data_IF_584593749820
#
_entry.id   IF_584593749820
#
_cell.length_a   1.000
_cell.length_b   1.000
_cell.length_c   1.000
_cell.angle_alpha   90.00
_cell.angle_beta   90.00
_cell.angle_gamma   90.00
#
_symmetry.space_group_name_H-M   'P 1'
#
loop_
_entity.id
_entity.type
_entity.pdbx_description
1 polymer ?
#
# COMPACT_ATOMS: atom_id res chain seq x y z
N UNK A 1 -5.13 25.13 -4.98
CA UNK A 1 -5.46 24.10 -5.78
C UNK A 1 -5.61 23.10 -5.04
N UNK A 2 -6.27 22.08 -5.44
CA UNK A 2 -7.02 20.92 -4.51
C UNK A 2 -5.40 19.87 -4.22
N UNK A 3 -5.61 19.21 -3.46
CA UNK A 3 -4.47 18.28 -3.40
C UNK A 3 -5.22 16.94 -3.63
N UNK A 4 -6.17 16.59 -4.27
CA UNK A 4 -7.54 15.60 -4.23
C UNK A 4 -6.26 15.61 -5.63
N UNK A 5 -5.99 14.22 -6.43
CA UNK A 5 -5.89 13.58 -7.61
C UNK A 5 -6.41 13.63 -8.89
N UNK A 6 -7.65 13.75 -8.13
CA UNK A 6 -8.80 13.99 -8.90
C UNK A 6 -8.84 15.76 -9.68
N UNK A 7 -8.45 16.66 -9.16
CA UNK A 7 -8.10 18.07 -9.69
C UNK A 7 -6.76 18.06 -10.26
N UNK A 8 -5.81 17.29 -10.01
CA UNK A 8 -4.30 17.43 -10.38
C UNK A 8 -3.97 17.17 -12.57
N UNK A 9 -2.85 16.90 -12.70
CA UNK A 9 -2.62 16.45 -14.10
C UNK A 9 -1.61 15.43 -14.01
N UNK A 10 -2.10 14.43 -14.86
CA UNK A 10 -0.99 13.21 -15.42
C UNK A 10 0.21 13.61 -14.70
N UNK A 11 1.25 14.63 -14.93
CA UNK A 11 2.65 15.13 -14.14
C UNK A 11 3.03 15.29 -12.86
N UNK A 12 1.57 16.14 -12.20
CA UNK A 12 1.48 16.37 -11.10
C UNK A 12 1.37 15.06 -10.22
N UNK A 13 0.45 14.29 -10.15
CA UNK A 13 0.41 12.55 -9.88
C UNK A 13 1.89 12.49 -9.84
N UNK A 14 3.12 11.74 -11.14
CA UNK A 14 3.29 11.54 -10.93
C UNK A 14 4.97 12.00 -10.25
N UNK A 15 4.45 12.65 -10.43
CA UNK A 15 5.56 13.94 -9.24
C UNK A 15 5.48 13.35 -8.27
N UNK A 16 3.75 13.67 -7.45
CA UNK A 16 3.79 13.07 -5.89
C UNK A 16 4.18 12.12 -5.25
N UNK A 17 4.18 10.95 -6.33
CA UNK A 17 4.31 9.24 -5.68
C UNK A 17 5.59 9.37 -6.20
N UNK A 18 6.71 9.93 -7.02
CA UNK A 18 8.25 9.94 -6.89
C UNK A 18 8.46 10.90 -5.86
N UNK A 19 8.30 11.52 -5.41
CA UNK A 19 8.51 12.67 -4.60
C UNK A 19 8.51 11.96 -2.75
N UNK A 20 7.01 10.96 -2.78
CA UNK A 20 6.92 10.35 -1.74
C UNK A 20 8.02 9.39 -1.33
N UNK A 21 8.55 8.30 -2.57
CA UNK A 21 9.33 6.93 -2.76
C UNK A 21 10.63 8.00 -2.30
N UNK A 22 10.63 9.10 -2.85
CA UNK A 22 12.04 9.35 -2.84
C UNK A 22 11.98 10.15 -1.34
N UNK A 23 11.30 10.43 -0.73
CA UNK A 23 11.54 11.36 0.63
C UNK A 23 11.81 9.58 1.51
N UNK A 24 11.24 8.92 1.16
CA UNK A 24 11.24 7.49 2.46
C UNK A 24 12.55 7.26 2.28
N UNK A 25 12.91 7.12 1.46
CA UNK A 25 14.38 6.56 0.70
C UNK A 25 15.73 7.93 1.34
N UNK A 26 15.44 8.86 1.21
CA UNK A 26 16.07 10.07 1.72
C UNK A 26 16.45 9.95 3.31
N UNK A 27 15.49 9.74 3.79
CA UNK A 27 14.86 9.63 5.47
C UNK A 27 15.59 8.01 5.95
N UNK A 28 15.80 7.18 5.05
CA UNK A 28 16.94 6.35 5.26
C UNK A 28 18.18 6.42 5.53
N UNK A 29 18.93 7.88 4.72
CA UNK A 29 20.08 7.94 4.66
C UNK A 29 20.45 7.59 2.50
N UNK A 30 19.43 6.96 2.37
CA UNK A 30 19.68 6.62 0.91
C UNK A 30 20.42 4.91 0.29
N UNK A 31 20.15 4.06 1.54
CA UNK A 31 20.60 2.81 1.73
C UNK A 31 19.79 2.12 1.01
N UNK A 32 20.72 1.52 0.16
CA UNK A 32 20.05 0.26 -1.07
C UNK A 32 18.82 -0.81 -0.77
N UNK A 33 18.85 -0.83 0.53
CA UNK A 33 18.53 -1.41 1.39
C UNK A 33 17.46 -1.39 1.61
N UNK A 34 17.29 -0.16 2.21
CA UNK A 34 15.68 0.99 2.37
C UNK A 34 15.07 1.45 1.41
N UNK A 35 14.77 0.73 0.28
CA UNK A 35 14.35 1.30 -1.32
C UNK A 35 12.73 0.97 -0.96
N UNK A 36 11.99 2.31 -1.04
CA UNK A 36 10.82 1.82 -0.63
C UNK A 36 9.81 1.10 -1.93
N UNK A 37 9.08 0.18 -1.45
CA UNK A 37 8.89 -0.70 -2.65
C UNK A 37 7.47 -1.19 -2.69
N UNK A 38 6.82 -0.98 -1.88
CA UNK A 38 5.13 -0.58 -1.72
C UNK A 38 4.40 0.39 -1.45
N UNK A 39 3.51 0.31 -2.21
CA UNK A 39 2.50 1.88 -2.05
C UNK A 39 0.88 1.35 -2.21
N UNK A 40 0.22 2.14 -0.74
CA UNK A 40 -1.32 1.41 -0.67
C UNK A 40 -2.09 2.37 -0.92
N UNK A 41 -3.11 2.29 -1.28
CA UNK A 41 -3.97 3.42 -2.36
C UNK A 41 -5.23 3.51 -2.06
N UNK A 42 -6.05 3.87 -1.79
CA UNK A 42 -7.73 4.24 -1.55
C UNK A 42 -8.09 3.65 -2.84
N UNK A 43 -9.28 3.01 -3.22
CA UNK A 43 -9.85 2.38 -4.78
C UNK A 43 -9.72 3.59 -5.69
N UNK A 44 -10.46 4.47 -5.46
CA UNK A 44 -10.64 5.30 -6.22
C UNK A 44 -9.52 5.80 -6.94
N UNK A 45 -8.57 6.36 -6.43
CA UNK A 45 -7.28 6.82 -6.58
C UNK A 45 -6.77 5.50 -7.70
N UNK A 46 -6.64 4.15 -6.86
CA UNK A 46 -6.22 3.51 -8.04
C UNK A 46 -6.85 3.04 -9.09
N UNK A 47 -7.78 3.40 -9.21
CA UNK A 47 -8.98 3.30 -10.51
C UNK A 47 -8.56 4.61 -11.24
N UNK A 48 -8.56 5.78 -10.68
CA UNK A 48 -8.05 6.89 -11.48
C UNK A 48 -6.67 6.43 -11.88
N UNK A 49 -5.60 6.25 -11.42
CA UNK A 49 -3.96 6.44 -11.99
C UNK A 49 -4.12 4.48 -13.32
N UNK A 50 -4.98 3.73 -13.03
CA UNK A 50 -5.30 2.94 -13.78
C UNK A 50 -5.94 3.32 -14.92
N UNK A 51 -6.78 3.88 -15.20
CA UNK A 51 -7.57 4.46 -16.43
C UNK A 51 -7.09 5.65 -16.94
N UNK A 52 -6.62 6.80 -16.79
CA UNK A 52 -6.37 7.74 -16.81
C UNK A 52 -4.83 7.74 -17.82
N UNK A 53 -4.75 8.16 -18.76
CA UNK A 53 -3.42 8.49 -19.33
C UNK A 53 -2.31 9.16 -18.99
N UNK A 54 -0.98 8.90 -18.94
CA UNK A 54 -0.39 10.16 -19.15
C UNK A 54 -0.05 11.09 -19.89
N UNK A 55 -0.75 11.39 -21.17
CA UNK A 55 -1.21 12.14 -22.14
C UNK A 55 -1.85 12.20 -23.17
N UNK A 56 -2.76 12.59 -23.62
CA UNK A 56 -3.84 12.57 -24.34
C UNK A 56 -2.76 11.64 -25.96
N UNK A 57 -1.96 11.77 -26.37
CA UNK A 57 -1.09 11.06 -27.42
C UNK A 57 -0.63 10.22 -26.39
N UNK A 58 -0.53 9.63 -25.60
CA UNK A 58 0.06 8.33 -24.89
C UNK A 58 -1.14 6.91 -24.79
N UNK A 59 -0.29 6.01 -25.70
CA UNK A 59 -1.05 4.66 -24.79
C UNK A 59 -1.19 3.96 -23.53
N UNK A 60 0.14 4.74 -22.42
CA UNK A 60 0.37 3.94 -21.43
C UNK A 60 -0.75 4.95 -20.67
N UNK A 61 -1.00 4.27 -19.58
CA UNK A 61 -2.01 4.88 -18.23
C UNK A 61 -0.60 5.52 -17.15
N UNK A 62 -1.25 6.25 -16.18
CA UNK A 62 -0.06 6.47 -15.47
C UNK A 62 0.61 5.36 -14.18
N UNK A 63 -0.59 4.21 -14.22
CA UNK A 63 -0.26 3.51 -13.48
C UNK A 63 1.40 2.43 -14.29
N UNK A 64 1.11 2.16 -15.69
CA UNK A 64 2.08 1.34 -16.23
C UNK A 64 3.39 2.27 -16.52
N UNK A 65 3.50 3.44 -16.15
CA UNK A 65 4.11 5.05 -16.48
C UNK A 65 5.21 4.49 -14.67
N UNK A 66 4.67 4.66 -14.01
CA UNK A 66 4.74 4.73 -12.50
C UNK A 66 5.56 2.97 -12.57
N UNK A 67 4.91 2.30 -12.69
CA UNK A 67 5.64 0.67 -12.66
C UNK A 67 6.53 0.46 -12.79
N UNK A 68 7.59 1.79 -14.18
CA UNK A 68 8.19 1.42 -14.89
C UNK A 68 9.22 2.68 -14.61
N UNK A 69 8.64 3.66 -13.85
CA UNK A 69 9.46 4.69 -14.10
C UNK A 69 9.72 5.59 -12.47
N UNK A 70 10.23 4.35 -11.75
CA UNK A 70 10.51 4.76 -10.37
C UNK A 70 11.67 4.80 -9.42
N UNK A 71 12.08 4.86 -8.37
CA UNK A 71 13.59 4.15 -7.53
C UNK A 71 13.48 3.06 -7.56
N UNK A 72 12.46 2.11 -6.96
CA UNK A 72 13.16 0.99 -7.00
C UNK A 72 13.17 -0.11 -8.24
N UNK A 73 12.19 0.10 -9.18
CA UNK A 73 12.25 -0.41 -10.52
C UNK A 73 14.05 0.13 -11.78
N UNK A 74 14.53 1.20 -11.18
CA UNK A 74 15.41 1.48 -11.56
C UNK A 74 16.57 1.15 -11.03
N UNK A 75 16.64 0.68 -9.79
CA UNK A 75 17.65 0.10 -8.65
C UNK A 75 17.67 -1.35 -9.08
N UNK A 76 16.87 -2.06 -9.74
CA UNK A 76 16.67 -3.65 -10.11
C UNK A 76 15.84 -3.93 -9.03
N UNK A 77 14.79 -3.39 -8.06
CA UNK A 77 13.48 -4.13 -7.46
C UNK A 77 12.68 -3.76 -8.38
N UNK A 78 10.94 -4.57 -7.58
CA UNK A 78 9.95 -4.28 -8.06
C UNK A 78 9.35 -3.09 -6.83
N UNK A 79 8.44 -2.58 -7.70
CA UNK A 79 6.91 -1.60 -7.46
C UNK A 79 6.10 -2.47 -6.98
N UNK A 80 5.13 -2.26 -5.49
CA UNK A 80 4.14 -3.06 -5.87
C UNK A 80 3.24 -1.84 -5.55
N UNK A 81 1.82 -1.39 -6.23
CA UNK A 81 1.21 -0.37 -6.09
C UNK A 81 -0.35 -1.67 -5.84
N UNK A 82 -0.94 -0.98 -4.92
CA UNK A 82 -1.87 -2.23 -4.29
C UNK A 82 -2.94 -0.81 -3.62
N UNK A 83 -4.09 -1.71 -4.11
CA UNK A 83 -5.60 -0.63 -3.45
C UNK A 83 -6.08 -1.76 -2.03
N UNK A 84 -6.33 -0.70 -1.07
CA UNK A 84 -7.22 -0.73 0.21
C UNK A 84 -8.41 0.00 0.50
N UNK A 85 -9.38 -0.37 1.12
CA UNK A 85 -10.62 0.18 1.56
C UNK A 85 -9.66 0.77 2.82
N UNK A 86 -8.89 0.45 3.61
CA UNK A 86 -8.12 1.41 4.90
C UNK A 86 -7.51 2.59 5.06
N UNK A 87 -7.07 3.21 3.31
CA UNK A 87 -6.52 4.02 3.05
C UNK A 87 -7.36 5.24 2.47
N UNK A 88 -8.73 4.95 2.70
CA UNK A 88 -9.88 5.84 2.44
C UNK A 88 -10.31 6.70 3.52
N UNK A 89 -10.68 7.58 3.74
CA UNK A 89 -10.83 8.81 4.90
C UNK A 89 -9.88 8.79 6.07
N UNK A 90 -8.76 8.04 6.05
CA UNK A 90 -7.38 7.48 7.01
C UNK A 90 -6.83 8.37 7.53
N UNK A 91 -6.88 9.82 6.38
CA UNK A 91 -6.01 11.14 6.66
C UNK A 91 -6.43 11.97 8.10
N UNK A 92 -5.90 12.83 7.89
CA UNK A 92 -6.32 14.12 8.72
C UNK A 92 -7.55 14.38 8.01
N UNK A 93 -8.89 15.12 8.39
CA UNK A 93 -10.01 15.75 8.81
C UNK A 93 -10.79 14.96 7.37
N UNK A 94 -10.49 13.07 7.61
CA UNK A 94 -11.44 11.95 6.93
C UNK A 94 -10.79 12.65 4.97
N UNK A 95 -9.76 12.68 5.07
CA UNK A 95 -8.87 12.43 3.52
C UNK A 95 -8.96 11.59 3.78
N UNK A 96 -8.43 11.41 2.00
CA UNK A 96 -7.74 9.88 1.68
C UNK A 96 -6.02 9.55 1.90
N UNK A 97 -5.69 8.99 2.22
CA UNK A 97 -4.46 8.48 2.12
C UNK A 97 -3.62 7.79 1.48
N UNK A 98 -2.29 7.95 1.06
CA UNK A 98 -1.32 7.13 0.07
C UNK A 98 -0.69 6.75 1.85
N UNK A 99 -0.32 5.45 1.42
CA UNK A 99 0.94 4.87 2.48
C UNK A 99 1.57 4.46 1.04
N UNK A 100 3.22 4.86 1.89
CA UNK A 100 4.53 4.12 1.23
C UNK A 100 5.58 4.02 2.11
N UNK A 101 5.91 2.45 1.29
CA UNK A 101 6.46 1.88 2.88
C UNK A 101 7.68 0.65 2.37
N UNK A 102 8.70 0.50 3.54
CA UNK A 102 9.67 -0.86 2.60
C UNK A 102 8.82 -2.32 3.40
N UNK A 103 8.23 -2.88 2.17
CA UNK A 103 8.34 -3.56 2.76
C UNK A 103 9.16 -5.10 2.69
N UNK A 104 9.65 -5.34 3.41
CA UNK A 104 10.79 -6.22 3.90
C UNK A 104 10.53 -6.43 5.65
N UNK A 105 11.20 -7.94 5.37
CA UNK A 105 10.79 -8.35 7.50
C UNK A 105 11.67 -7.60 8.55
N UNK A 106 12.48 -6.95 7.59
CA UNK A 106 13.67 -5.83 8.49
C UNK A 106 13.42 -4.02 9.13
N UNK A 107 12.29 -4.04 8.15
CA UNK A 107 11.45 -2.28 8.37
C UNK A 107 10.01 -3.15 9.13
N UNK A 108 9.51 -3.57 8.40
CA UNK A 108 7.88 -4.13 8.49
C UNK A 108 8.17 -5.96 8.85
N UNK A 109 7.48 -5.95 10.39
CA UNK A 109 7.13 -7.22 10.90
C UNK A 109 5.82 -7.95 11.09
N UNK A 110 5.04 -9.21 10.87
CA UNK A 110 4.14 -9.48 11.34
C UNK A 110 4.23 -10.79 12.16
N UNK A 111 4.16 -11.53 13.09
CA UNK A 111 4.81 -12.80 13.62
C UNK A 111 3.07 -13.60 14.09
N UNK A 112 3.17 -13.94 13.28
CA UNK A 112 1.44 -15.66 13.31
C UNK A 112 2.31 -16.60 14.42
N UNK A 113 1.50 -16.39 15.59
CA UNK A 113 2.23 -17.06 16.81
C UNK A 113 1.17 -18.08 16.58
N UNK A 114 0.19 -18.20 16.13
CA UNK A 114 -0.88 -19.41 16.26
C UNK A 114 -1.52 -19.47 14.79
N UNK A 115 -1.74 -20.14 14.06
CA UNK A 115 -1.81 -20.25 12.72
C UNK A 115 -3.11 -20.92 12.74
N UNK A 116 -3.99 -20.67 11.90
CA UNK A 116 -5.40 -20.78 11.62
C UNK A 116 -5.97 -22.58 11.62
N UNK A 117 -6.15 -22.39 13.14
CA UNK A 117 -6.17 -24.21 13.24
C UNK A 117 -7.66 -24.13 13.82
N UNK A 118 -8.35 -25.79 13.18
CA UNK A 118 -9.45 -25.94 14.22
C UNK A 118 -9.28 -26.76 14.54
N UNK A 119 -10.03 -26.67 16.10
CA UNK A 119 -9.74 -26.80 17.53
C UNK A 119 -10.33 -28.17 17.89
N UNK A 120 -11.92 -27.48 17.51
CA UNK A 120 -13.00 -28.92 17.20
C UNK A 120 -13.94 -28.65 16.65
N UNK A 121 -14.54 -29.78 16.24
CA UNK A 121 -16.28 -30.06 15.34
C UNK A 121 -16.67 -30.46 15.96
N UNK A 122 -18.23 -30.81 16.30
CA UNK A 122 -19.09 -31.37 16.89
C UNK A 122 -20.80 -31.18 16.34
N UNK A 123 -21.11 -32.06 15.89
CA UNK A 123 -22.16 -32.19 15.25
C UNK A 123 -23.78 -31.63 15.94
N UNK A 124 -24.12 -30.68 15.30
CA UNK A 124 -25.11 -29.93 15.64
C UNK A 124 -26.71 -30.75 15.55
N UNK A 125 -27.19 -31.25 16.38
CA UNK A 125 -28.39 -32.32 15.67
C UNK A 125 -29.62 -31.24 15.48
N UNK A 126 -29.89 -30.01 16.21
CA UNK A 126 -30.92 -28.85 16.14
C UNK A 126 -31.35 -28.60 14.64
N UNK A 127 -29.84 -27.92 13.79
CA UNK A 127 -29.61 -27.44 12.55
C UNK A 127 -29.41 -28.64 11.57
N UNK A 128 -28.81 -29.59 12.15
CA UNK A 128 -28.55 -30.97 10.77
C UNK A 128 -27.53 -30.10 10.48
N UNK A 129 -26.17 -30.19 10.65
CA UNK A 129 -24.91 -29.19 10.69
C UNK A 129 -24.16 -29.60 11.83
N UNK A 130 -22.70 -29.40 11.39
CA UNK A 130 -21.36 -28.98 12.50
C UNK A 130 -21.25 -27.94 12.62
N UNK A 131 -21.14 -27.83 14.23
CA UNK A 131 -20.26 -26.40 14.39
C UNK A 131 -18.61 -26.42 14.84
N UNK A 132 -18.41 -25.72 13.91
CA UNK A 132 -16.32 -26.28 13.76
C UNK A 132 -15.90 -24.34 14.36
N UNK A 133 -15.11 -25.09 15.21
CA UNK A 133 -14.47 -23.82 16.37
C UNK A 133 -12.88 -23.56 15.32
N UNK A 134 -12.87 -22.36 15.55
CA UNK A 134 -11.51 -22.02 15.24
C UNK A 134 -10.35 -21.13 15.98
N UNK A 135 -9.41 -21.50 15.49
CA UNK A 135 -8.08 -20.52 16.54
C UNK A 135 -7.36 -19.89 15.81
N UNK A 136 -7.01 -18.93 16.05
CA UNK A 136 -5.81 -17.64 15.28
C UNK A 136 -5.58 -17.09 16.50
N UNK A 137 -4.15 -16.83 16.28
CA UNK A 137 -3.46 -15.49 16.99
C UNK A 137 -2.19 -14.90 16.32
N UNK A 138 -2.55 -13.28 15.60
CA UNK A 138 -2.02 -13.15 14.98
C UNK A 138 -1.16 -11.61 16.39
N UNK A 139 0.03 -11.47 15.87
CA UNK A 139 0.27 -9.68 16.35
C UNK A 139 0.27 -9.04 15.66
N UNK A 140 0.31 -7.32 16.26
CA UNK A 140 0.06 -6.36 15.60
C UNK A 140 1.37 -6.70 14.50
N UNK A 141 1.38 -5.56 13.58
CA UNK A 141 2.07 -5.52 12.65
C UNK A 141 3.04 -4.19 13.44
N UNK A 142 4.48 -4.87 13.48
CA UNK A 142 5.49 -4.23 13.89
C UNK A 142 6.55 -3.37 12.93
N UNK A 143 6.40 -1.85 13.26
CA UNK A 143 7.49 -1.12 12.35
C UNK A 143 8.76 -0.98 12.94
N UNK A 144 9.93 -1.51 12.57
CA UNK A 144 11.19 -1.48 13.51
C UNK A 144 11.67 -0.07 13.24
N UNK A 145 11.26 0.66 12.11
CA UNK A 145 12.12 1.70 12.04
C UNK A 145 10.99 3.01 11.22
N UNK A 146 10.58 3.69 11.89
CA UNK A 146 9.30 4.50 11.22
C UNK A 146 9.74 5.99 9.95
N UNK A 147 11.23 5.57 10.23
CA UNK A 147 11.47 6.45 8.96
C UNK A 147 11.32 5.95 7.54
N UNK A 148 10.65 4.50 7.43
CA UNK A 148 10.74 3.44 6.57
C UNK A 148 8.74 3.70 6.27
N UNK A 149 8.22 4.31 6.56
CA UNK A 149 7.12 4.17 6.18
C UNK A 149 6.95 5.57 6.24
N UNK A 150 5.56 6.06 5.34
CA UNK A 150 5.50 7.55 4.62
C UNK A 150 3.92 7.66 4.44
N UNK A 151 3.20 8.25 5.25
CA UNK A 151 1.42 8.66 5.25
C UNK A 151 1.39 10.29 4.41
N UNK A 152 0.80 9.76 3.35
CA UNK A 152 0.73 11.39 2.06
C UNK A 152 -1.01 11.42 2.30
N UNK A 153 -1.07 11.95 3.04
CA UNK A 153 -3.22 12.57 3.52
C UNK A 153 -3.52 14.04 2.19
N UNK A 154 -4.51 13.25 2.18
CA UNK A 154 -5.33 14.70 1.03
C UNK A 154 -4.82 14.28 -0.81
N UNK A 155 -5.08 12.87 -1.05
CA UNK A 155 -4.20 12.46 -2.40
C UNK A 155 -6.04 12.74 -3.45
#
# INVERSE_FOLDING_TARGET
SGTEWSTKTPDQILNDVNTALLTVWAANGYDLSAIPNHILLPYEQYNYIMTTKVTDLATETIFDFLMKNNVAAKNGGDLFIGATAWCKGAGSADADRMVVYVNHERFVKEDELVPLSRIMSQPNVENVCYDTAYMANLSEVEIFYPTSILYVDGI
#
